data_IF_062523015933
#
_entry.id   IF_062523015933
#
_cell.length_a   1.000
_cell.length_b   1.000
_cell.length_c   1.000
_cell.angle_alpha   90.00
_cell.angle_beta   90.00
_cell.angle_gamma   90.00
#
_symmetry.space_group_name_H-M   'P 1'
#
loop_
_entity.id
_entity.type
_entity.pdbx_description
1 polymer ?
#
# COMPACT_ATOMS: atom_id res chain seq x y z
N UNK A 1 -2.85 -30.51 -34.91
CA UNK A 1 -3.78 -29.86 -34.86
C UNK A 1 -3.62 -27.97 -34.73
N UNK A 2 -3.31 -27.86 -35.94
CA UNK A 2 -3.47 -25.57 -35.65
C UNK A 2 -4.67 -25.62 -34.28
N UNK A 3 -4.61 -25.05 -33.54
CA UNK A 3 -5.23 -24.26 -32.90
C UNK A 3 -6.00 -23.01 -33.35
N UNK A 4 -6.85 -23.06 -34.09
CA UNK A 4 -7.36 -22.09 -34.40
C UNK A 4 -6.84 -20.25 -34.11
N UNK A 5 -6.25 -19.21 -33.85
CA UNK A 5 -6.05 -17.96 -33.41
C UNK A 5 -7.56 -17.68 -33.62
N UNK A 6 -7.90 -17.70 -32.45
CA UNK A 6 -9.22 -17.12 -31.98
C UNK A 6 -9.30 -15.72 -32.21
N UNK A 7 -10.25 -15.09 -32.69
CA UNK A 7 -9.82 -13.32 -33.43
C UNK A 7 -9.87 -12.29 -32.14
N UNK A 8 -9.04 -11.71 -32.24
CA UNK A 8 -8.65 -10.68 -31.28
C UNK A 8 -9.53 -9.61 -30.96
N UNK A 9 -10.30 -10.16 -29.87
CA UNK A 9 -11.91 -9.24 -29.12
C UNK A 9 -11.51 -7.78 -28.57
N UNK A 10 -11.56 -6.95 -29.40
CA UNK A 10 -11.32 -5.52 -29.06
C UNK A 10 -12.82 -5.70 -28.20
N UNK A 11 -12.74 -5.07 -26.61
CA UNK A 11 -13.72 -4.65 -25.75
C UNK A 11 -14.04 -3.40 -25.89
N UNK A 12 -14.15 -2.57 -25.83
CA UNK A 12 -15.13 -1.01 -25.95
C UNK A 12 -14.83 -0.66 -24.04
N UNK A 13 -13.75 0.56 -24.06
CA UNK A 13 -13.65 0.59 -22.76
C UNK A 13 -14.40 1.51 -21.64
N UNK A 14 -14.62 1.17 -20.22
CA UNK A 14 -15.51 2.36 -20.09
C UNK A 14 -14.90 3.47 -19.59
N UNK A 15 -15.72 4.49 -19.62
CA UNK A 15 -14.95 5.65 -18.61
C UNK A 15 -14.57 5.49 -17.62
N UNK A 16 -13.67 6.54 -16.96
CA UNK A 16 -12.59 5.86 -15.59
C UNK A 16 -13.75 6.38 -14.47
N UNK A 17 -14.92 6.86 -14.43
CA UNK A 17 -15.65 7.21 -14.01
C UNK A 17 -16.52 6.61 -13.73
N UNK A 18 -16.70 5.39 -14.50
CA UNK A 18 -18.01 4.48 -14.47
C UNK A 18 -16.86 2.52 -13.99
N UNK A 19 -15.71 2.91 -14.21
CA UNK A 19 -14.50 1.81 -13.28
C UNK A 19 -14.44 1.80 -11.93
N UNK A 20 -15.78 0.89 -11.17
CA UNK A 20 -15.53 0.87 -9.95
C UNK A 20 -14.23 0.07 -9.63
N UNK A 21 -14.15 -0.03 -8.47
CA UNK A 21 -12.98 -0.46 -7.45
C UNK A 21 -13.54 -1.09 -6.34
N UNK A 22 -14.93 -1.49 -6.04
CA UNK A 22 -15.25 -2.02 -4.92
C UNK A 22 -16.93 -1.74 -4.88
N UNK A 23 -17.49 -2.74 -4.25
CA UNK A 23 -18.69 -2.64 -3.66
C UNK A 23 -19.08 -2.42 -2.70
N UNK A 24 -20.22 -1.83 -2.04
CA UNK A 24 -20.38 -1.79 -0.91
C UNK A 24 -21.58 -1.85 -0.15
N UNK A 25 -22.28 -2.04 1.16
CA UNK A 25 -23.39 -2.67 1.77
C UNK A 25 -23.97 -0.97 2.20
N UNK A 26 -25.38 -0.75 0.92
CA UNK A 26 -26.07 0.53 1.68
C UNK A 26 -26.55 0.46 3.16
N UNK A 27 -26.87 1.50 3.23
CA UNK A 27 -27.70 1.86 5.14
C UNK A 27 -29.03 0.60 4.61
N UNK A 28 -29.92 -0.15 3.70
CA UNK A 28 -30.81 -0.73 3.52
C UNK A 28 -30.41 -2.38 3.20
N UNK A 29 -28.75 -2.76 3.75
CA UNK A 29 -28.06 -3.80 3.74
C UNK A 29 -28.08 -4.34 1.75
N UNK A 30 -28.08 -3.44 1.19
CA UNK A 30 -28.07 -3.47 -0.88
C UNK A 30 -26.65 -3.36 -1.04
N UNK A 31 -26.08 -4.62 -1.55
CA UNK A 31 -24.81 -4.43 -2.60
C UNK A 31 -25.13 -3.26 -3.36
N UNK A 32 -24.41 -2.25 -3.53
CA UNK A 32 -24.47 -1.06 -4.43
C UNK A 32 -22.93 -0.94 -4.72
N UNK A 33 -22.98 0.03 -5.64
CA UNK A 33 -21.96 0.36 -6.81
C UNK A 33 -21.16 1.51 -5.18
N UNK A 34 -19.74 1.40 -5.06
CA UNK A 34 -18.60 1.51 -4.33
C UNK A 34 -17.89 2.75 -4.98
N UNK A 35 -16.55 3.15 -4.83
CA UNK A 35 -15.82 3.82 -5.33
C UNK A 35 -15.33 3.85 -5.97
N UNK A 36 -15.12 4.62 -7.28
CA UNK A 36 -14.14 4.21 -8.83
C UNK A 36 -12.66 3.88 -8.33
N UNK A 37 -12.49 3.51 -9.47
CA UNK A 37 -10.94 2.88 -9.40
C UNK A 37 -9.87 3.78 -9.19
N UNK A 38 -10.30 5.42 -9.23
CA UNK A 38 -9.64 6.45 -9.51
C UNK A 38 -9.35 7.25 -7.81
N UNK A 39 -10.96 7.02 -7.57
CA UNK A 39 -10.76 7.38 -6.06
C UNK A 39 -10.04 6.43 -5.09
N UNK A 40 -10.46 5.13 -4.80
CA UNK A 40 -9.78 4.00 -4.36
C UNK A 40 -7.90 4.61 -4.31
N UNK A 41 -7.34 4.48 -5.88
CA UNK A 41 -5.70 4.85 -6.32
C UNK A 41 -5.46 6.10 -5.21
N UNK A 42 -6.36 7.18 -5.20
CA UNK A 42 -5.88 8.43 -4.21
C UNK A 42 -6.25 8.56 -2.90
N UNK A 43 -7.03 7.54 -2.75
CA UNK A 43 -7.43 7.17 -1.27
C UNK A 43 -6.21 6.18 -0.45
N UNK A 44 -5.98 5.39 -1.38
CA UNK A 44 -4.75 4.81 -0.86
C UNK A 44 -3.28 5.29 -1.18
N UNK A 45 -3.23 6.54 -2.33
CA UNK A 45 -1.67 7.09 -2.40
C UNK A 45 -1.73 7.88 -0.83
N UNK A 46 -3.08 8.58 -0.40
CA UNK A 46 -2.98 9.02 0.56
C UNK A 46 -2.78 8.44 1.69
N UNK A 47 -3.34 7.54 2.10
CA UNK A 47 -2.75 6.60 3.11
C UNK A 47 -1.89 5.98 3.12
N UNK A 48 -0.77 6.11 2.24
CA UNK A 48 0.23 5.84 1.94
C UNK A 48 1.44 6.87 2.21
N UNK A 49 1.41 8.01 1.73
CA UNK A 49 2.13 9.47 2.28
C UNK A 49 1.93 9.47 3.96
N UNK A 50 1.14 9.28 4.43
CA UNK A 50 0.35 9.89 5.75
C UNK A 50 1.17 8.32 6.61
N UNK A 51 1.44 7.32 5.97
CA UNK A 51 1.79 6.32 6.87
C UNK A 51 3.63 6.47 6.73
N UNK A 52 3.64 7.23 5.48
CA UNK A 52 5.16 7.47 5.61
C UNK A 52 5.67 8.92 6.66
N UNK A 53 4.94 9.85 6.74
CA UNK A 53 4.66 10.66 7.66
C UNK A 53 4.67 10.32 9.33
N UNK A 54 4.22 8.80 9.46
CA UNK A 54 4.42 8.62 10.78
C UNK A 54 5.09 7.53 11.03
N UNK A 55 6.16 7.20 9.86
CA UNK A 55 7.27 6.05 9.97
C UNK A 55 8.46 7.18 10.97
N UNK A 56 9.86 6.31 11.30
CA UNK A 56 11.07 6.96 12.08
C UNK A 56 11.53 7.71 10.98
N UNK A 57 12.21 8.76 11.16
CA UNK A 57 13.01 9.10 9.92
C UNK A 57 14.09 9.07 9.59
N UNK A 58 14.66 7.73 10.52
CA UNK A 58 15.81 7.43 10.23
C UNK A 58 15.32 6.18 8.84
N UNK A 59 13.88 5.68 8.84
CA UNK A 59 13.73 4.76 7.82
C UNK A 59 13.41 5.46 5.99
N UNK A 60 13.12 6.69 6.57
CA UNK A 60 13.01 7.87 5.50
C UNK A 60 13.62 7.28 4.35
N UNK A 61 15.23 7.81 4.39
CA UNK A 61 16.05 7.18 2.72
C UNK A 61 15.54 6.05 2.08
N UNK A 62 15.14 5.06 2.60
CA UNK A 62 14.96 3.59 2.27
C UNK A 62 13.51 4.01 0.82
N UNK A 63 12.95 4.71 1.53
CA UNK A 63 11.26 5.48 0.20
C UNK A 63 11.99 6.52 -0.72
N UNK A 64 12.27 6.06 -1.57
CA UNK A 64 12.38 7.45 -2.63
C UNK A 64 10.88 8.23 -2.27
N UNK A 65 11.35 9.74 -2.54
CA UNK A 65 9.93 10.68 -2.84
C UNK A 65 8.49 10.27 -4.24
N UNK A 66 7.72 10.34 -3.38
CA UNK A 66 6.46 10.28 -4.62
C UNK A 66 6.47 8.65 -4.57
N UNK A 67 6.87 8.12 -3.68
CA UNK A 67 6.27 6.40 -3.97
C UNK A 67 4.79 6.29 -3.40
N UNK A 68 4.21 7.00 -2.96
CA UNK A 68 2.50 7.16 -2.67
C UNK A 68 2.05 6.96 -4.15
N UNK A 69 2.64 7.69 -5.56
CA UNK A 69 2.06 7.21 -6.49
C UNK A 69 2.22 5.88 -7.21
N UNK A 70 3.31 5.26 -6.66
CA UNK A 70 3.42 4.07 -7.05
C UNK A 70 2.45 2.72 -6.37
N UNK A 71 2.10 3.56 -4.67
CA UNK A 71 0.49 2.95 -4.11
C UNK A 71 -0.29 3.56 -4.95
N UNK A 72 -0.75 3.94 -5.39
CA UNK A 72 -2.23 4.50 -5.85
C UNK A 72 -2.14 3.80 -7.10
N UNK A 73 -1.04 3.33 -7.81
CA UNK A 73 -0.92 2.76 -9.08
C UNK A 73 -1.58 1.22 -8.82
N UNK A 74 -1.58 0.69 -8.00
CA UNK A 74 -1.56 -1.11 -7.54
C UNK A 74 -2.33 -1.42 -8.24
N UNK A 75 -3.66 -0.95 -7.96
CA UNK A 75 -4.99 -1.59 -8.61
C UNK A 75 -5.21 -0.84 -10.06
N UNK A 76 -4.51 -0.53 -11.21
CA UNK A 76 -4.47 -0.09 -12.46
C UNK A 76 -5.12 -1.35 -12.89
N UNK A 77 -5.12 -2.68 -12.48
CA UNK A 77 -5.53 -3.98 -13.40
C UNK A 77 -6.91 -4.10 -12.96
N UNK A 78 -7.55 -3.45 -12.12
CA UNK A 78 -9.22 -3.40 -12.30
C UNK A 78 -10.07 -2.81 -12.82
N UNK A 79 -9.09 -1.72 -13.58
CA UNK A 79 -10.02 -1.23 -15.29
C UNK A 79 -9.46 -2.54 -16.52
N UNK A 80 -10.28 -3.34 -16.33
CA UNK A 80 -10.31 -4.32 -17.70
C UNK A 80 -11.74 -4.75 -17.92
N UNK A 81 -11.63 -5.25 -18.78
CA UNK A 81 -13.39 -5.90 -18.28
C UNK A 81 -13.95 -6.97 -17.78
N UNK A 82 -13.31 -7.98 -17.94
CA UNK A 82 -12.97 -8.90 -16.40
C UNK A 82 -13.97 -8.75 -15.07
N UNK A 83 -12.80 -7.96 -14.51
CA UNK A 83 -13.28 -7.08 -13.29
C UNK A 83 -14.40 -6.64 -13.59
N UNK A 84 -14.30 -5.29 -14.06
CA UNK A 84 -15.54 -4.98 -14.64
C UNK A 84 -16.84 -5.27 -14.58
N UNK A 85 -17.04 -6.51 -15.24
CA UNK A 85 -18.05 -7.15 -15.64
C UNK A 85 -18.41 -8.18 -14.31
N UNK A 86 -17.65 -8.95 -13.69
CA UNK A 86 -17.86 -9.05 -12.17
C UNK A 86 -18.40 -8.10 -11.52
N UNK A 87 -17.80 -6.64 -10.93
CA UNK A 87 -18.42 -5.84 -10.07
C UNK A 87 -19.42 -5.01 -10.46
N UNK A 88 -19.76 -4.66 -11.72
CA UNK A 88 -21.31 -4.40 -12.25
C UNK A 88 -22.15 -5.35 -11.97
N UNK A 89 -21.86 -6.87 -11.95
CA UNK A 89 -22.78 -7.81 -11.92
C UNK A 89 -23.38 -7.74 -10.27
N UNK A 90 -22.30 -7.61 -9.09
CA UNK A 90 -22.19 -7.63 -8.23
C UNK A 90 -23.26 -6.51 -7.22
N UNK A 91 -22.66 -5.47 -8.20
CA UNK A 91 -23.19 -4.07 -7.77
C UNK A 91 -24.89 -4.28 -8.96
N UNK A 92 -25.41 -4.92 -9.23
CA UNK A 92 -26.82 -5.17 -9.92
C UNK A 92 -26.78 -4.21 -11.35
N UNK A 93 -25.64 -3.19 -11.33
CA UNK A 93 -25.55 -2.45 -12.64
C UNK A 93 -24.98 -3.05 -13.96
N UNK A 94 -24.74 -4.30 -13.87
CA UNK A 94 -24.39 -4.65 -15.58
C UNK A 94 -25.19 -4.59 -16.56
N UNK A 95 -26.41 -4.90 -16.48
CA UNK A 95 -27.58 -4.27 -17.32
C UNK A 95 -27.27 -3.13 -18.16
N UNK A 96 -26.74 -1.93 -17.19
CA UNK A 96 -26.02 -0.80 -17.71
C UNK A 96 -25.19 -0.38 -18.88
N UNK A 97 -24.30 -1.59 -18.96
CA UNK A 97 -23.07 -1.85 -19.76
C UNK A 97 -23.54 -2.91 -20.82
N UNK A 98 -23.74 -2.69 -21.71
CA UNK A 98 -24.23 -3.85 -23.15
C UNK A 98 -22.33 -4.58 -23.47
N UNK A 99 -21.28 -3.35 -23.53
CA UNK A 99 -19.77 -3.30 -23.90
C UNK A 99 -19.73 -4.89 -22.54
N UNK A 100 -19.83 -4.80 -21.40
CA UNK A 100 -19.48 -5.91 -20.55
C UNK A 100 -20.08 -7.27 -20.71
N UNK A 101 -21.33 -7.59 -21.63
CA UNK A 101 -21.62 -8.51 -21.54
C UNK A 101 -21.12 -9.67 -21.84
N UNK A 102 -20.21 -9.72 -22.93
CA UNK A 102 -19.21 -10.69 -23.52
C UNK A 102 -17.56 -11.25 -22.81
N UNK A 103 -18.05 -10.18 -21.37
CA UNK A 103 -16.51 -10.28 -20.61
C UNK A 103 -16.51 -11.25 -19.97
N UNK A 104 -16.00 -12.50 -19.84
CA UNK A 104 -15.61 -13.47 -19.23
C UNK A 104 -15.22 -13.57 -17.68
N UNK A 105 -15.61 -13.36 -17.01
CA UNK A 105 -15.00 -13.05 -15.15
C UNK A 105 -14.05 -14.04 -15.14
N UNK A 106 -14.33 -15.72 -15.26
CA UNK A 106 -13.59 -16.59 -15.51
C UNK A 106 -11.93 -16.33 -15.88
N UNK A 107 -11.66 -15.61 -16.50
CA UNK A 107 -10.69 -15.87 -16.91
C UNK A 107 -9.82 -14.76 -15.99
N UNK A 108 -10.06 -14.34 -15.12
CA UNK A 108 -9.39 -13.26 -14.34
C UNK A 108 -8.95 -14.38 -13.23
N UNK A 109 -9.20 -15.48 -13.02
CA UNK A 109 -8.53 -16.82 -12.54
C UNK A 109 -7.23 -16.92 -13.04
N UNK A 110 -7.33 -17.57 -14.40
CA UNK A 110 -5.97 -17.53 -15.07
C UNK A 110 -5.09 -16.70 -14.66
N UNK A 111 -5.30 -15.48 -14.80
CA UNK A 111 -4.51 -14.55 -14.81
C UNK A 111 -3.82 -14.29 -13.40
N UNK A 112 -4.48 -14.98 -12.36
CA UNK A 112 -4.20 -14.55 -11.05
C UNK A 112 -4.50 -13.23 -10.61
N UNK A 113 -5.74 -12.76 -11.18
CA UNK A 113 -6.46 -11.99 -10.72
C UNK A 113 -5.83 -10.35 -11.22
N UNK A 114 -6.56 -9.49 -10.69
CA UNK A 114 -5.91 -8.29 -11.51
C UNK A 114 -4.73 -7.67 -11.27
N UNK A 115 -4.19 -8.22 -9.88
CA UNK A 115 -2.34 -7.86 -9.59
C UNK A 115 -2.16 -8.29 -10.88
N UNK A 116 -2.32 -9.26 -11.35
CA UNK A 116 -1.13 -9.85 -12.69
C UNK A 116 -1.39 -8.64 -14.05
N UNK A 117 -3.04 -8.08 -13.51
CA UNK A 117 -3.14 -7.18 -14.76
C UNK A 117 -2.23 -5.89 -14.77
N UNK A 118 -2.02 -5.54 -13.49
CA UNK A 118 -1.32 -4.58 -12.99
C UNK A 118 -0.10 -4.50 -12.91
N UNK A 119 0.39 -5.55 -12.88
CA UNK A 119 1.86 -6.21 -13.37
C UNK A 119 2.31 -5.72 -14.98
N UNK A 120 1.00 -6.12 -15.44
CA UNK A 120 1.08 -6.68 -17.04
C UNK A 120 1.27 -5.18 -17.64
N UNK A 121 0.07 -4.17 -17.03
CA UNK A 121 -0.25 -2.85 -17.79
C UNK A 121 0.80 -1.70 -17.51
N UNK A 122 2.00 -2.10 -16.18
CA UNK A 122 2.63 -1.07 -15.79
C UNK A 122 4.48 -1.70 -16.54
N UNK A 123 4.32 -3.16 -16.65
CA UNK A 123 5.57 -3.61 -17.99
C UNK A 123 5.36 -2.92 -18.94
N UNK A 124 4.20 -2.65 -19.80
CA UNK A 124 4.03 -1.99 -20.68
C UNK A 124 4.52 -0.38 -20.87
N UNK A 125 4.38 0.12 -19.72
CA UNK A 125 4.29 1.73 -20.15
C UNK A 125 5.47 2.42 -19.30
N UNK A 126 6.54 1.63 -18.77
CA UNK A 126 7.38 2.64 -18.10
C UNK A 126 8.78 0.89 -17.52
N UNK A 127 9.96 1.54 -18.14
CA UNK A 127 11.49 1.38 -18.06
C UNK A 127 11.50 0.86 -16.72
N UNK A 128 11.11 0.81 -15.16
CA UNK A 128 11.66 0.46 -14.61
C UNK A 128 11.25 -1.11 -13.53
N UNK A 129 12.38 -2.45 -13.49
CA UNK A 129 12.03 -3.31 -13.31
C UNK A 129 11.37 -3.41 -12.00
N UNK A 130 11.33 -2.94 -11.05
CA UNK A 130 10.91 -3.19 -9.68
C UNK A 130 9.55 -2.59 -9.52
N UNK A 131 8.74 -1.61 -10.44
CA UNK A 131 7.77 -0.93 -10.08
C UNK A 131 6.42 -1.89 -10.42
N UNK A 132 6.46 -2.97 -12.06
CA UNK A 132 5.57 -3.32 -11.94
C UNK A 132 5.24 -4.66 -10.87
N UNK A 133 6.68 -5.22 -10.22
CA UNK A 133 6.99 -6.30 -9.36
C UNK A 133 5.93 -5.90 -8.24
N UNK A 134 6.54 -4.59 -7.64
CA UNK A 134 5.91 -4.01 -6.69
C UNK A 134 4.23 -3.85 -6.34
N UNK A 135 4.00 -3.48 -7.86
CA UNK A 135 2.37 -3.42 -7.70
C UNK A 135 1.52 -4.49 -8.60
N UNK A 136 2.40 -5.43 -8.72
CA UNK A 136 1.34 -6.91 -9.31
C UNK A 136 1.89 -8.18 -7.85
N UNK A 137 2.35 -8.01 -6.67
CA UNK A 137 2.76 -8.84 -5.59
C UNK A 137 1.80 -8.31 -4.29
N UNK A 138 1.03 -6.65 -4.18
CA UNK A 138 0.55 -6.19 -3.17
C UNK A 138 -0.58 -7.30 -2.56
N UNK A 139 -0.81 -8.35 -3.34
CA UNK A 139 -1.53 -9.75 -2.66
C UNK A 139 -0.68 -10.09 -2.30
N UNK A 140 0.90 -10.37 -2.24
CA UNK A 140 1.43 -11.63 -1.27
C UNK A 140 1.94 -12.61 -2.34
N UNK A 141 1.04 -12.45 -3.68
CA UNK A 141 1.02 -13.38 -4.44
C UNK A 141 2.21 -13.02 -5.89
N UNK A 142 3.04 -13.69 -6.71
CA UNK A 142 4.04 -13.51 -7.59
C UNK A 142 2.85 -13.28 -8.74
N UNK A 143 3.12 -12.13 -9.74
CA UNK A 143 2.25 -12.00 -10.72
C UNK A 143 2.65 -12.89 -11.69
N UNK A 144 1.93 -13.34 -12.53
CA UNK A 144 1.41 -14.12 -13.72
C UNK A 144 2.69 -13.35 -14.66
N UNK A 145 3.60 -13.95 -14.97
CA UNK A 145 4.21 -12.79 -16.20
C UNK A 145 4.37 -13.31 -17.76
N UNK A 146 3.72 -14.40 -17.74
CA UNK A 146 3.60 -15.18 -19.38
C UNK A 146 2.57 -14.94 -19.76
N UNK A 147 1.95 -13.45 -20.11
CA UNK A 147 0.98 -12.79 -20.87
C UNK A 147 1.63 -11.79 -21.87
N UNK A 148 0.21 -12.31 -22.72
CA UNK A 148 0.46 -11.17 -24.09
C UNK A 148 -0.61 -10.43 -23.80
N UNK A 149 -0.45 -9.52 -23.89
CA UNK A 149 -1.79 -8.31 -23.72
C UNK A 149 -3.05 -8.21 -24.46
N UNK A 150 -3.00 -9.91 -25.67
CA UNK A 150 -3.97 -10.03 -26.83
C UNK A 150 -4.85 -11.07 -25.55
N UNK A 151 -5.15 -11.18 -24.30
CA UNK A 151 -6.17 -11.83 -23.80
C UNK A 151 -7.52 -11.14 -23.53
N UNK A 152 -8.10 -11.60 -23.51
CA UNK A 152 -9.89 -11.58 -23.48
C UNK A 152 -9.99 -10.64 -21.90
N UNK A 153 -9.20 -11.33 -21.13
CA UNK A 153 -9.11 -10.87 -19.59
C UNK A 153 -8.13 -8.77 -19.36
N UNK A 154 -7.18 -8.94 -20.38
CA UNK A 154 -6.82 -7.61 -20.21
C UNK A 154 -7.48 -6.83 -20.85
N UNK A 155 -8.62 -6.89 -22.19
CA UNK A 155 -9.16 -6.13 -22.95
C UNK A 155 -8.65 -5.45 -24.18
N UNK A 156 -7.20 -6.02 -24.48
CA UNK A 156 -6.77 -5.02 -25.42
C UNK A 156 -6.05 -3.99 -25.88
N UNK A 157 -6.19 -2.82 -26.90
CA UNK A 157 -5.88 -1.72 -26.64
C UNK A 157 -6.52 -0.39 -26.15
N UNK A 158 -7.95 -0.73 -26.32
CA UNK A 158 -9.28 0.01 -25.50
C UNK A 158 -8.76 0.54 -23.81
N UNK A 159 -8.65 -1.06 -23.24
CA UNK A 159 -8.64 -0.78 -22.40
C UNK A 159 -6.92 -0.81 -21.73
N UNK A 160 -5.73 -0.85 -22.45
CA UNK A 160 -5.02 0.16 -22.00
C UNK A 160 -4.63 0.92 -22.00
N UNK A 161 -5.15 2.43 -23.20
CA UNK A 161 -5.37 3.33 -23.13
C UNK A 161 -5.88 3.82 -21.91
N UNK A 162 -6.69 3.00 -21.69
CA UNK A 162 -8.03 3.48 -20.13
C UNK A 162 -7.24 3.72 -18.96
N UNK A 163 -6.36 2.30 -19.02
CA UNK A 163 -5.33 2.20 -17.96
C UNK A 163 -4.18 3.50 -17.77
N UNK A 164 -3.56 3.69 -19.25
CA UNK A 164 -2.63 4.61 -19.00
C UNK A 164 -3.27 6.31 -18.81
N UNK A 165 -4.53 6.42 -19.16
CA UNK A 165 -5.22 7.45 -18.68
C UNK A 165 -5.37 7.89 -17.33
N UNK A 166 -5.78 6.51 -16.49
CA UNK A 166 -5.51 6.59 -15.11
C UNK A 166 -4.16 6.86 -14.16
N UNK A 167 -3.13 6.22 -14.89
CA UNK A 167 -1.58 6.09 -14.58
C UNK A 167 -1.25 8.07 -14.94
N UNK A 168 -1.72 8.45 -15.53
CA UNK A 168 -1.18 9.64 -16.35
C UNK A 168 -2.38 10.49 -15.15
N UNK A 169 -3.07 10.47 -14.89
CA UNK A 169 -3.88 11.41 -13.62
C UNK A 169 -3.28 11.18 -12.26
N UNK A 170 -2.70 9.78 -11.98
CA UNK A 170 -2.16 9.51 -10.47
C UNK A 170 -0.63 10.28 -10.77
N UNK A 171 0.05 10.47 -11.78
CA UNK A 171 1.57 10.63 -12.02
C UNK A 171 1.82 12.22 -12.06
N UNK A 172 0.62 12.71 -12.36
CA UNK A 172 0.50 14.39 -12.81
C UNK A 172 1.66 14.28 -13.85
N UNK A 173 1.96 15.78 -13.67
CA UNK A 173 3.48 15.91 -13.78
C UNK A 173 5.10 15.79 -13.37
N UNK A 174 4.68 15.09 -12.54
CA UNK A 174 6.03 14.49 -11.39
C UNK A 174 6.56 13.35 -11.70
N UNK A 175 6.07 12.32 -12.91
CA UNK A 175 6.46 11.00 -13.29
C UNK A 175 6.79 10.05 -12.10
N UNK A 176 7.41 8.87 -12.53
CA UNK A 176 7.31 7.86 -11.65
C UNK A 176 8.39 8.13 -10.88
N UNK A 177 8.02 7.73 -9.68
CA UNK A 177 9.49 7.19 -8.73
C UNK A 177 10.34 6.77 -9.09
N UNK A 178 11.58 6.94 -8.54
CA UNK A 178 12.75 6.07 -9.28
C UNK A 178 13.13 4.56 -7.89
N UNK A 179 12.99 3.60 -7.98
CA UNK A 179 13.24 2.36 -7.31
C UNK A 179 14.55 1.72 -7.90
N UNK A 180 15.19 2.11 -7.07
CA UNK A 180 16.81 1.47 -7.44
C UNK A 180 17.18 0.02 -6.85
N UNK A 181 16.89 -0.29 -5.73
CA UNK A 181 17.27 -1.77 -5.34
C UNK A 181 15.73 -2.40 -4.76
N UNK A 182 16.17 -3.83 -4.50
CA UNK A 182 15.75 -4.54 -4.31
C UNK A 182 15.03 -4.59 -2.92
N UNK A 183 15.78 -3.83 -2.02
CA UNK A 183 15.59 -4.04 -0.61
C UNK A 183 14.45 -2.80 -0.51
N UNK A 184 14.38 -1.62 -1.33
CA UNK A 184 13.52 -0.62 -2.11
C UNK A 184 11.87 -1.45 -2.24
N UNK A 185 11.95 -1.96 -2.94
CA UNK A 185 10.92 -2.79 -3.75
C UNK A 185 10.41 -3.61 -2.57
N UNK A 186 11.12 -4.40 -2.01
CA UNK A 186 10.11 -5.18 -0.59
C UNK A 186 9.87 -4.55 0.63
N UNK A 187 10.58 -3.07 0.59
CA UNK A 187 9.79 -1.84 1.39
C UNK A 187 8.64 -1.59 1.04
N UNK A 188 8.48 -1.39 -0.16
CA UNK A 188 7.63 -0.50 -1.16
C UNK A 188 6.08 -1.41 -1.34
N UNK A 189 6.30 -3.26 -1.61
CA UNK A 189 5.59 -3.61 -1.83
C UNK A 189 4.80 -4.03 0.15
N UNK A 190 5.50 -3.80 1.39
CA UNK A 190 4.63 -3.86 2.34
C UNK A 190 4.10 -2.88 2.52
N UNK A 191 4.40 -1.62 2.36
CA UNK A 191 4.28 -0.21 2.37
C UNK A 191 2.27 -0.45 1.07
N UNK A 192 2.40 -0.90 0.40
CA UNK A 192 1.57 -0.79 -0.90
C UNK A 192 0.16 -1.81 -0.01
N UNK A 193 0.86 -3.17 0.33
CA UNK A 193 -0.30 -3.66 0.94
C UNK A 193 -1.04 -3.32 2.32
N UNK A 194 -0.28 -2.66 3.28
CA UNK A 194 -0.82 -2.24 4.23
C UNK A 194 -1.60 -0.72 3.69
N UNK A 195 -1.37 0.19 3.07
CA UNK A 195 -1.98 1.35 2.39
C UNK A 195 -2.75 0.79 1.65
N UNK A 196 -3.15 -0.08 0.82
CA UNK A 196 -4.48 -1.01 0.61
C UNK A 196 -5.57 -1.86 1.56
N UNK A 197 -5.24 -2.19 2.30
CA UNK A 197 -5.94 -2.66 3.48
C UNK A 197 -6.80 -1.43 4.19
N UNK A 198 -5.99 -0.38 4.86
CA UNK A 198 -6.45 0.62 5.34
C UNK A 198 -7.63 1.49 4.24
N UNK A 199 -7.06 1.61 3.22
CA UNK A 199 -8.09 2.61 2.12
C UNK A 199 -9.02 1.73 1.28
N UNK A 200 -9.13 0.36 1.55
CA UNK A 200 -10.15 -0.61 1.64
C UNK A 200 -11.02 -0.92 2.73
N UNK A 201 -10.87 -0.64 3.74
CA UNK A 201 -11.65 0.02 5.20
C UNK A 201 -13.06 0.10 5.00
N UNK A 202 -13.78 -0.45 6.02
CA UNK A 202 -15.27 0.64 5.72
C UNK A 202 -15.41 1.85 5.73
N UNK A 203 -14.47 3.17 6.56
CA UNK A 203 -14.54 4.02 6.29
C UNK A 203 -14.54 4.52 5.19
N UNK A 204 -14.02 4.12 4.16
CA UNK A 204 -14.11 4.55 2.65
C UNK A 204 -14.99 4.01 1.67
N UNK A 205 -16.48 3.60 2.49
CA UNK A 205 -17.31 2.65 1.36
C UNK A 205 -18.42 3.47 1.00
N UNK A 206 -18.92 4.24 1.62
CA UNK A 206 -19.87 5.08 0.83
C UNK A 206 -19.10 6.02 -0.42
N UNK A 207 -19.24 6.27 -1.56
CA UNK A 207 -18.60 6.63 -2.39
C UNK A 207 -18.99 8.37 -2.83
N UNK A 208 -20.05 8.49 -2.03
CA UNK A 208 -20.43 10.31 -1.78
C UNK A 208 -20.23 10.92 -1.01
N UNK A 209 -19.66 10.25 0.16
CA UNK A 209 -18.63 10.96 1.14
C UNK A 209 -17.53 11.59 0.77
N UNK A 210 -17.21 12.38 1.04
CA UNK A 210 -15.76 13.37 1.01
C UNK A 210 -14.64 12.34 2.04
N UNK A 211 -13.61 11.78 1.20
CA UNK A 211 -12.45 10.65 1.80
C UNK A 211 -11.51 11.57 2.18
N UNK A 212 -10.92 12.72 1.67
CA UNK A 212 -9.85 12.89 2.40
C UNK A 212 -9.61 13.64 3.90
N UNK A 213 -10.65 14.01 4.96
CA UNK A 213 -10.58 14.31 5.79
C UNK A 213 -11.02 12.60 6.57
N UNK A 214 -11.28 11.45 6.40
CA UNK A 214 -10.90 10.46 6.71
C UNK A 214 -9.93 9.38 6.91
N UNK A 215 -8.69 9.59 6.12
CA UNK A 215 -7.75 8.76 5.75
C UNK A 215 -6.65 8.74 7.17
N UNK A 216 -6.81 10.19 7.78
CA UNK A 216 -6.25 10.28 9.10
C UNK A 216 -7.01 9.06 10.33
N UNK A 217 -7.88 9.58 9.95
CA UNK A 217 -8.91 8.82 11.40
C UNK A 217 -8.55 6.95 10.79
N UNK A 218 -8.71 6.53 9.54
CA UNK A 218 -8.19 5.26 9.32
C UNK A 218 -6.80 4.86 9.57
N UNK A 219 -6.07 5.54 9.55
CA UNK A 219 -4.40 5.51 9.74
C UNK A 219 -4.27 5.53 11.17
N UNK A 220 -5.05 6.03 12.00
CA UNK A 220 -5.09 6.11 13.87
C UNK A 220 -5.63 4.93 14.37
N UNK A 221 -6.96 4.69 13.38
CA UNK A 221 -7.29 2.87 13.65
C UNK A 221 -6.91 2.11 13.73
N UNK A 222 -6.15 2.36 12.28
CA UNK A 222 -5.08 0.87 12.09
C UNK A 222 -3.95 1.00 13.33
N UNK A 223 -3.73 1.90 13.95
CA UNK A 223 -2.89 1.91 14.90
C UNK A 223 -1.68 2.54 14.44
N UNK A 224 -1.59 3.40 13.66
CA UNK A 224 -0.43 4.03 13.24
C UNK A 224 -0.44 5.45 14.04
N UNK A 225 -0.11 5.45 15.06
CA UNK A 225 -0.75 6.80 15.88
C UNK A 225 0.70 7.48 15.69
N UNK A 226 1.01 9.04 16.01
CA UNK A 226 2.34 9.82 15.91
C UNK A 226 2.58 9.26 17.09
N UNK A 227 4.23 8.72 17.09
CA UNK A 227 5.54 8.66 18.02
C UNK A 227 5.35 10.19 18.94
N UNK A 228 4.98 10.10 19.97
CA UNK A 228 5.69 11.00 20.91
C UNK A 228 6.47 10.59 21.97
N UNK A 229 7.98 10.89 22.53
CA UNK A 229 8.55 10.50 23.18
C UNK A 229 8.43 11.74 24.26
N UNK A 230 7.76 10.96 25.47
CA UNK A 230 7.35 11.72 27.05
C UNK A 230 9.01 11.94 27.37
N UNK A 231 9.59 13.25 27.61
CA UNK A 231 10.67 13.00 28.01
C UNK A 231 11.10 13.53 29.60
N UNK A 232 12.34 12.98 30.11
CA UNK A 232 12.64 14.30 31.48
C UNK A 232 11.71 12.68 32.49
N UNK A 233 11.46 11.44 32.12
CA UNK A 233 11.16 10.06 32.98
C UNK A 233 12.59 9.82 33.38
N UNK A 234 12.26 9.65 35.26
CA UNK A 234 13.57 9.35 35.25
C UNK A 234 13.34 7.49 35.68
N UNK A 235 14.04 6.75 35.96
CA UNK A 235 13.81 5.22 36.07
C UNK A 235 12.67 4.95 37.00
N UNK A 236 12.98 5.72 38.00
CA UNK A 236 11.70 5.33 39.02
C UNK A 236 10.23 5.27 38.39
N UNK A 237 10.67 6.93 37.51
CA UNK A 237 9.25 6.98 36.78
C UNK A 237 8.53 6.14 36.10
N UNK A 238 9.76 5.25 35.22
CA UNK A 238 9.52 4.40 34.12
C UNK A 238 8.39 3.00 34.63
N UNK A 239 9.37 2.82 35.86
CA UNK A 239 9.42 1.10 36.46
C UNK A 239 8.72 0.78 37.79
N UNK A 240 8.87 2.00 38.75
CA UNK A 240 8.06 2.14 39.82
C UNK A 240 8.97 1.79 40.98
N UNK A 241 10.71 1.77 40.93
CA UNK A 241 12.09 1.23 41.65
C UNK A 241 13.10 2.23 41.15
N UNK A 242 13.72 1.98 42.28
CA UNK A 242 15.11 3.01 41.78
C UNK A 242 16.12 1.93 41.22
N UNK A 243 16.31 2.00 40.15
CA UNK A 243 17.73 1.07 39.90
C UNK A 243 18.72 0.79 40.29
N UNK A 244 19.10 -0.86 40.38
CA UNK A 244 20.24 -1.34 41.20
C UNK A 244 21.62 -0.99 40.37
N UNK A 245 22.71 -1.07 41.58
CA UNK A 245 24.10 -0.67 41.00
C UNK A 245 24.74 -1.28 39.50
N UNK A 246 23.84 -2.50 39.35
CA UNK A 246 24.31 -3.27 37.47
C UNK A 246 23.73 -2.21 36.96
N UNK A 247 22.04 -2.37 37.19
CA UNK A 247 21.17 -1.41 35.87
C UNK A 247 22.00 -0.12 35.52
N UNK A 248 22.53 0.63 37.30
CA UNK A 248 22.85 2.04 36.91
C UNK A 248 24.14 1.85 36.18
N UNK A 249 25.28 1.26 36.32
CA UNK A 249 26.27 1.24 35.92
C UNK A 249 26.04 0.83 34.45
N UNK A 250 25.45 -0.02 33.94
CA UNK A 250 25.14 -0.05 32.40
C UNK A 250 24.53 0.92 31.42
N UNK A 251 23.44 1.46 32.37
CA UNK A 251 22.84 2.89 31.94
C UNK A 251 24.13 4.13 31.71
N UNK A 252 24.71 3.97 32.88
CA UNK A 252 25.93 5.23 32.37
C UNK A 252 26.90 4.91 31.30
N UNK A 253 27.42 3.61 31.05
CA UNK A 253 27.97 3.27 29.99
C UNK A 253 27.20 3.14 28.48
N UNK A 254 26.04 3.34 28.38
CA UNK A 254 25.43 3.43 27.18
C UNK A 254 25.58 4.75 26.83
N UNK A 255 25.96 5.60 25.96
CA UNK A 255 26.49 6.68 26.03
C UNK A 255 26.06 7.41 23.97
N UNK A 256 26.06 6.03 23.34
CA UNK A 256 25.79 6.51 21.65
C UNK A 256 25.68 5.21 21.31
N UNK A 257 25.02 5.21 19.99
CA UNK A 257 25.24 4.04 18.93
C UNK A 257 26.18 2.90 19.40
N UNK A 258 26.19 1.72 19.66
CA UNK A 258 27.16 0.71 19.72
C UNK A 258 26.40 -0.78 20.30
N UNK A 259 26.76 -1.73 20.05
CA UNK A 259 26.43 -2.68 20.98
C UNK A 259 27.19 -2.91 22.01
N UNK A 260 25.75 -2.94 23.04
CA UNK A 260 26.70 -3.37 24.70
C UNK A 260 25.71 -4.46 25.27
N UNK A 261 26.37 -5.78 25.52
CA UNK A 261 25.92 -6.93 26.64
C UNK A 261 26.33 -6.52 27.78
N UNK A 262 24.96 -7.05 28.62
CA UNK A 262 25.01 -6.88 29.68
C UNK A 262 24.51 -8.27 30.12
N UNK A 263 25.40 -9.00 30.91
CA UNK A 263 25.36 -10.06 31.97
C UNK A 263 24.82 -9.98 33.31
N UNK A 264 23.69 -10.66 33.97
CA UNK A 264 23.37 -10.47 35.40
C UNK A 264 22.70 -11.85 35.02
N UNK A 265 22.52 -12.24 36.86
CA UNK A 265 21.68 -13.15 37.44
C UNK A 265 20.45 -12.58 36.91
N UNK A 266 19.22 -13.90 36.30
CA UNK A 266 18.01 -14.00 36.52
C UNK A 266 17.21 -13.02 37.53
N UNK A 267 16.15 -12.07 37.03
CA UNK A 267 15.74 -11.17 38.24
C UNK A 267 16.52 -9.76 38.53
N UNK A 268 17.42 -9.46 37.99
CA UNK A 268 17.93 -8.70 38.12
C UNK A 268 18.02 -6.98 37.57
N UNK A 269 16.89 -7.39 36.43
CA UNK A 269 16.21 -6.11 35.80
C UNK A 269 16.67 -5.78 34.81
N UNK A 270 17.45 -6.31 33.70
CA UNK A 270 18.51 -6.43 32.69
C UNK A 270 17.50 -6.22 31.51
N UNK A 271 15.99 -6.27 31.83
CA UNK A 271 14.98 -5.65 30.38
C UNK A 271 15.00 -4.20 31.05
N UNK A 272 14.62 -3.87 31.96
CA UNK A 272 14.40 -2.56 32.23
C UNK A 272 15.52 -1.68 32.41
N UNK A 273 16.58 -2.08 32.12
CA UNK A 273 18.07 -1.70 32.36
C UNK A 273 18.02 -1.13 30.98
N UNK A 274 17.85 -1.83 29.88
CA UNK A 274 18.14 -1.88 28.07
C UNK A 274 17.32 -1.20 27.79
N UNK A 275 16.08 -1.18 28.25
CA UNK A 275 15.03 -0.19 27.71
C UNK A 275 15.35 1.50 28.25
N UNK A 276 15.79 1.69 29.82
CA UNK A 276 16.03 2.56 29.78
C UNK A 276 17.27 3.64 29.14
N UNK A 277 18.27 2.76 29.20
CA UNK A 277 19.25 2.84 28.23
C UNK A 277 18.88 3.55 26.77
N UNK A 278 17.99 2.97 26.43
CA UNK A 278 17.44 2.76 24.75
C UNK A 278 16.32 4.35 25.15
N UNK A 279 14.98 4.02 25.80
CA UNK A 279 14.89 5.64 26.48
C UNK A 279 15.92 6.74 26.18
N UNK A 280 17.00 7.13 26.98
CA UNK A 280 17.77 7.61 26.80
C UNK A 280 18.57 8.45 25.87
N UNK A 281 18.94 7.49 25.13
CA UNK A 281 19.46 7.43 23.75
C UNK A 281 18.32 8.50 22.85
N UNK A 282 17.03 7.67 22.60
CA UNK A 282 15.82 8.62 22.29
C UNK A 282 16.05 10.07 22.44
N UNK A 283 15.74 10.19 23.85
CA UNK A 283 15.95 11.35 24.89
C UNK A 283 16.49 12.66 23.82
N UNK A 284 17.98 11.92 23.99
CA UNK A 284 19.04 12.64 23.92
C UNK A 284 19.32 12.67 22.03
N UNK A 285 18.53 12.20 21.31
CA UNK A 285 18.67 12.40 19.87
C UNK A 285 19.93 11.52 19.59
N UNK A 286 20.33 10.52 19.84
CA UNK A 286 21.37 9.76 20.00
C UNK A 286 21.12 8.15 19.03
N UNK A 287 19.83 7.84 19.06
CA UNK A 287 19.18 6.90 18.52
C UNK A 287 18.01 7.27 17.55
N UNK A 288 17.73 7.15 16.71
CA UNK A 288 16.46 6.60 15.65
C UNK A 288 16.86 8.03 14.79
N UNK A 289 16.23 9.13 15.37
CA UNK A 289 15.92 10.26 14.86
C UNK A 289 17.05 11.62 15.52
N UNK A 290 17.99 12.18 13.85
CA UNK A 290 18.32 13.06 13.81
C UNK A 290 17.28 14.38 13.48
N UNK A 291 17.49 15.21 14.50
CA UNK A 291 16.80 16.52 13.97
C UNK A 291 17.60 16.80 13.50
N UNK A 292 16.68 17.20 11.90
CA UNK A 292 17.47 17.96 10.65
C UNK A 292 17.65 19.41 11.93
N UNK A 293 18.62 20.11 11.96
CA UNK A 293 18.50 21.53 12.23
C UNK A 293 18.68 22.30 11.20
#
# INVERSE_FOLDING_TARGET
MLRARTAKKDFTALPLTECLAKTYRNAHGVTAAGRTVLDHALITGAVAALLLERLPKCTLPFYPEGVDRIVSAHDVGKVCPTFQHKIHQAAGSLGTFPELADADPSLEQDWRGHASISFAALKAVQGNVFIPQIVGRHHGVPPKESYTASCNAYGGDAWQKRREELLALIMGERGWPDVSSKTQALLLMGLTTVADWIGSGELFDEPQKDWAPLVRKAVDHAGFLPLSLQTGLSFEALFGFSPRGVQQAFIEQVSGPGVYILEAPMGMGKTEAALYAAYRMLEQGKAGDRKST
#
